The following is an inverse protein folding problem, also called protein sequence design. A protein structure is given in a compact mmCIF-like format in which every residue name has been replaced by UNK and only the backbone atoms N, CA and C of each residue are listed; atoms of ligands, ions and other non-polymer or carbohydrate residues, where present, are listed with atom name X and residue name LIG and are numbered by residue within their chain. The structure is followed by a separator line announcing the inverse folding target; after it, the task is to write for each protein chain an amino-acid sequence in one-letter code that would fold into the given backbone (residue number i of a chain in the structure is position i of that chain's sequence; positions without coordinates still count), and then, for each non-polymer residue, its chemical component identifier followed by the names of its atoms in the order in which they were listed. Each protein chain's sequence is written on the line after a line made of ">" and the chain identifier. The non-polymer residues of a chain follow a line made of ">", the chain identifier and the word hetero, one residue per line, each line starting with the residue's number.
data_IF_257994741671
#
_entry.id   IF_257994741671
#
_cell.length_a   1.000
_cell.length_b   1.000
_cell.length_c   1.000
_cell.angle_alpha   90.00
_cell.angle_beta   90.00
_cell.angle_gamma   90.00
#
_symmetry.space_group_name_H-M   'P 1'
#
loop_
_entity.id
_entity.type
_entity.pdbx_description
1 polymer ?
#
# COMPACT_ATOMS: atom_id res chain seq x y z
N UNK A 1 8.83 17.37 0.80
CA UNK A 1 9.93 17.72 1.57
C UNK A 1 10.38 17.38 2.79
N UNK A 2 9.44 17.20 3.84
CA UNK A 2 9.65 16.80 4.65
C UNK A 2 8.46 16.33 5.36
N UNK A 3 7.86 14.81 5.91
CA UNK A 3 7.36 14.35 6.57
C UNK A 3 7.26 14.17 7.71
N UNK A 4 6.32 14.47 9.01
CA UNK A 4 5.73 13.69 9.98
C UNK A 4 5.12 12.51 10.02
N UNK A 5 5.35 11.70 10.19
CA UNK A 5 4.26 10.40 10.15
C UNK A 5 4.55 9.26 11.44
N UNK A 6 3.56 8.32 11.87
CA UNK A 6 3.66 7.00 12.87
C UNK A 6 4.01 5.90 11.35
N UNK A 7 3.99 6.24 10.46
CA UNK A 7 4.96 4.96 9.48
C UNK A 7 6.22 5.07 9.85
N UNK A 8 6.71 3.53 10.09
CA UNK A 8 8.97 3.63 10.18
C UNK A 8 9.34 4.03 9.24
N UNK A 9 9.20 4.91 8.55
CA UNK A 9 10.33 5.46 7.72
C UNK A 9 10.49 6.55 7.94
N UNK A 10 12.15 6.57 7.72
CA UNK A 10 13.22 7.47 8.00
C UNK A 10 13.76 7.46 9.28
N UNK A 11 13.80 8.66 10.35
CA UNK A 11 14.26 8.68 11.52
C UNK A 11 13.44 8.86 12.64
N UNK A 12 13.10 8.20 13.66
CA UNK A 12 12.11 7.88 14.78
C UNK A 12 12.63 9.74 15.29
N UNK A 13 11.57 10.85 15.53
CA UNK A 13 12.00 12.17 15.96
C UNK A 13 11.26 12.61 17.27
N UNK A 14 10.16 11.54 17.93
CA UNK A 14 9.54 11.78 18.85
C UNK A 14 8.27 11.30 19.27
N UNK A 15 8.05 10.87 20.52
CA UNK A 15 7.05 10.01 20.38
C UNK A 15 5.72 11.34 21.68
N UNK A 16 4.20 10.87 21.36
CA UNK A 16 3.26 11.48 21.48
C UNK A 16 2.26 10.40 21.89
N UNK A 17 1.73 10.46 23.17
CA UNK A 17 1.01 9.12 23.89
C UNK A 17 1.30 7.71 24.01
N UNK A 18 1.09 6.75 22.88
CA UNK A 18 1.77 5.41 22.67
C UNK A 18 2.70 5.40 21.51
N UNK A 19 2.86 6.43 20.81
CA UNK A 19 2.61 6.77 19.10
C UNK A 19 4.01 7.42 19.01
N UNK A 20 4.97 6.72 18.43
CA UNK A 20 6.21 7.17 17.68
C UNK A 20 6.06 7.56 16.29
N UNK A 21 6.55 9.19 16.30
CA UNK A 21 6.49 10.24 14.73
C UNK A 21 7.90 9.79 15.04
N UNK A 22 8.03 9.65 13.00
CA UNK A 22 8.92 9.50 12.25
C UNK A 22 8.87 11.05 11.53
N UNK A 23 10.60 11.26 11.15
CA UNK A 23 10.72 12.09 10.28
C UNK A 23 11.36 12.16 8.78
N UNK A 24 10.88 12.13 7.72
CA UNK A 24 11.37 11.31 6.47
C UNK A 24 11.43 12.60 5.52
N UNK A 25 12.10 12.80 4.44
CA UNK A 25 11.86 13.33 3.44
C UNK A 25 11.57 12.41 2.15
N UNK A 26 10.24 13.50 1.15
CA UNK A 26 9.32 12.79 0.71
C UNK A 26 9.80 13.61 -0.71
N UNK A 27 9.64 13.24 -1.57
CA UNK A 27 9.49 13.82 -3.43
C UNK A 27 11.35 14.10 -3.73
N UNK A 28 11.14 13.75 -4.99
CA UNK A 28 12.57 13.98 -5.21
C UNK A 28 12.95 15.75 -5.57
N UNK A 29 13.87 16.00 -5.60
CA UNK A 29 14.32 17.36 -5.47
C UNK A 29 14.50 18.23 -4.02
N UNK A 30 14.15 17.20 -3.07
CA UNK A 30 14.20 17.77 -1.52
C UNK A 30 15.26 19.15 -1.52
N UNK A 31 14.47 20.16 -0.95
CA UNK A 31 15.42 21.61 -0.57
C UNK A 31 16.24 20.80 0.45
N UNK A 32 17.63 21.42 0.34
CA UNK A 32 18.95 21.45 1.62
C UNK A 32 18.29 21.92 2.99
N UNK A 33 17.30 22.25 2.78
CA UNK A 33 16.22 22.96 3.99
C UNK A 33 15.91 22.18 4.58
N UNK A 34 15.38 20.41 3.55
CA UNK A 34 14.64 19.62 4.27
C UNK A 34 15.90 18.57 4.92
N UNK A 35 17.11 18.26 4.65
CA UNK A 35 17.81 17.60 5.44
C UNK A 35 18.15 18.60 6.46
N UNK A 36 18.79 19.99 6.26
CA UNK A 36 18.79 20.80 7.55
C UNK A 36 17.70 20.39 8.82
N UNK A 37 16.46 20.60 8.29
CA UNK A 37 15.65 20.23 9.12
C UNK A 37 15.72 18.94 10.27
N UNK A 38 15.97 17.83 9.00
CA UNK A 38 15.94 16.47 9.94
C UNK A 38 17.31 16.54 11.20
N UNK A 39 18.17 17.09 10.36
CA UNK A 39 19.96 16.84 11.45
C UNK A 39 19.04 17.98 12.44
N UNK A 40 18.47 18.86 12.43
CA UNK A 40 18.39 20.15 13.52
C UNK A 40 17.17 19.18 14.74
N UNK A 41 15.89 18.40 13.83
CA UNK A 41 15.29 17.98 15.20
C UNK A 41 15.25 16.96 15.75
N UNK A 42 16.41 16.08 15.45
CA UNK A 42 16.88 15.23 15.54
C UNK A 42 18.27 15.35 16.52
N UNK A 43 18.81 16.51 16.56
CA UNK A 43 20.03 17.00 17.09
C UNK A 43 19.29 17.38 18.96
N UNK A 44 20.17 17.69 19.80
CA UNK A 44 20.12 17.88 21.17
C UNK A 44 19.24 19.33 21.15
N UNK A 45 19.25 20.29 20.19
CA UNK A 45 18.88 21.25 20.44
C UNK A 45 17.50 21.30 19.76
N UNK A 46 16.95 20.20 18.85
CA UNK A 46 15.85 19.70 18.62
C UNK A 46 14.69 19.23 19.22
N UNK A 47 15.71 18.38 20.10
CA UNK A 47 15.15 17.42 21.30
C UNK A 47 14.83 18.28 22.24
N UNK A 48 15.76 19.22 23.09
CA UNK A 48 15.21 19.86 23.57
C UNK A 48 14.42 20.84 23.85
N UNK A 49 14.20 21.45 22.73
CA UNK A 49 12.68 22.36 21.89
C UNK A 49 11.64 21.23 21.77
N UNK A 50 11.55 20.31 21.57
CA UNK A 50 10.40 19.19 21.64
C UNK A 50 10.26 18.69 23.20
N UNK A 51 10.82 18.71 24.22
CA UNK A 51 10.85 18.50 25.61
C UNK A 51 10.18 19.95 25.92
N UNK A 52 10.85 20.89 25.20
CA UNK A 52 10.41 22.08 26.37
C UNK A 52 8.52 22.68 25.77
N UNK A 53 8.53 22.05 24.76
CA UNK A 53 7.05 22.17 23.94
C UNK A 53 5.50 22.08 25.00
N UNK A 54 5.19 23.21 25.34
CA UNK A 54 3.31 23.11 25.94
C UNK A 54 2.37 23.04 25.20
N UNK A 55 1.86 21.98 24.75
CA UNK A 55 0.81 22.00 23.99
C UNK A 55 -0.54 22.65 24.34
N UNK A 56 -1.26 23.49 23.78
CA UNK A 56 -2.37 23.98 24.12
C UNK A 56 -3.84 23.06 24.50
N UNK A 57 -3.78 21.27 23.92
CA UNK A 57 -4.92 20.71 24.36
C UNK A 57 -3.97 19.73 25.15
N UNK A 58 -3.05 19.55 25.86
CA UNK A 58 -2.75 19.10 26.64
C UNK A 58 -1.84 17.64 26.15
N UNK A 59 -1.34 17.77 24.96
CA UNK A 59 -0.52 16.40 24.51
C UNK A 59 1.03 16.81 25.07
N UNK A 60 1.51 15.84 25.54
CA UNK A 60 2.96 15.71 25.35
C UNK A 60 3.49 15.34 24.12
N UNK A 61 4.38 15.69 24.25
CA UNK A 61 5.57 15.36 23.15
C UNK A 61 7.32 14.96 24.07
N UNK A 62 7.51 13.81 23.55
CA UNK A 62 9.17 13.27 24.69
C UNK A 62 9.88 12.70 23.57
N UNK A 63 11.18 13.14 23.33
CA UNK A 63 12.60 12.16 22.52
C UNK A 63 12.96 11.40 23.17
N UNK A 64 12.29 11.03 24.73
CA UNK A 64 12.29 9.72 25.29
C UNK A 64 11.46 8.50 24.99
N UNK A 65 11.69 7.68 24.03
CA UNK A 65 10.85 6.22 23.58
C UNK A 65 11.64 5.24 23.55
N UNK A 66 10.93 3.93 24.39
CA UNK A 66 11.25 2.21 24.73
C UNK A 66 11.81 1.93 22.67
N UNK A 67 13.51 1.93 22.63
CA UNK A 67 13.88 1.58 21.66
C UNK A 67 13.96 0.20 21.17
N UNK A 68 12.70 -0.66 22.05
CA UNK A 68 11.72 -1.71 21.66
C UNK A 68 10.57 -1.64 20.54
N UNK A 69 10.39 -0.39 20.63
CA UNK A 69 9.31 0.65 19.74
C UNK A 69 9.88 0.89 18.50
N UNK A 70 10.92 0.74 18.54
CA UNK A 70 11.48 1.37 17.25
C UNK A 70 12.32 0.10 16.27
N UNK A 71 12.02 -1.22 16.93
CA UNK A 71 12.29 -2.30 15.96
C UNK A 71 11.02 -2.52 14.88
N UNK A 72 11.63 -2.80 13.52
CA UNK A 72 10.49 -2.80 12.69
C UNK A 72 9.77 -3.93 13.28
N UNK A 73 8.29 -4.07 12.93
CA UNK A 73 7.47 -5.02 13.40
C UNK A 73 7.41 -5.74 12.20
N UNK A 74 8.43 -6.95 12.03
CA UNK A 74 8.64 -8.07 11.29
C UNK A 74 7.80 -8.47 10.82
N UNK A 75 6.71 -7.83 9.86
CA UNK A 75 5.78 -8.46 8.92
C UNK A 75 6.06 -10.18 8.84
N UNK A 76 5.49 -10.67 9.32
CA UNK A 76 5.82 -11.99 9.57
C UNK A 76 5.51 -12.84 7.78
N UNK A 77 5.94 -13.55 7.49
CA UNK A 77 5.93 -13.75 6.08
C UNK A 77 5.26 -14.54 6.40
N UNK A 78 3.97 -14.22 5.48
CA UNK A 78 2.50 -15.07 5.65
C UNK A 78 2.75 -15.66 3.68
N UNK A 79 2.88 -17.05 4.39
CA UNK A 79 3.00 -17.86 2.52
C UNK A 79 1.97 -17.00 1.88
N UNK A 80 2.10 -16.36 0.72
CA UNK A 80 1.00 -16.07 -0.27
C UNK A 80 1.43 -16.84 -1.53
N UNK A 81 1.82 -17.90 -1.34
CA UNK A 81 1.84 -19.01 -2.67
C UNK A 81 0.77 -19.25 -3.26
N UNK A 82 -0.51 -19.61 -2.31
CA UNK A 82 -1.42 -19.89 -2.79
C UNK A 82 -2.10 -18.46 -3.54
N UNK A 83 -2.10 -17.35 -2.90
CA UNK A 83 -2.58 -16.65 -3.49
C UNK A 83 -1.95 -15.70 -4.86
N UNK A 84 -0.66 -15.76 -4.80
CA UNK A 84 0.33 -15.75 -5.97
C UNK A 84 -0.54 -16.60 -6.74
N UNK A 85 -0.06 -18.00 -7.20
CA UNK A 85 -0.90 -19.39 -7.91
C UNK A 85 -2.31 -18.73 -8.27
N UNK A 86 -2.89 -18.61 -7.64
CA UNK A 86 -4.88 -18.05 -8.16
C UNK A 86 -5.01 -16.99 -9.01
N UNK A 87 -3.89 -15.82 -8.16
CA UNK A 87 -4.14 -14.48 -9.22
C UNK A 87 -3.39 -14.50 -10.41
N UNK A 88 -2.10 -15.87 -10.47
CA UNK A 88 -1.33 -15.32 -12.09
C UNK A 88 -2.41 -16.67 -12.84
N UNK A 89 -3.53 -17.67 -12.28
CA UNK A 89 -4.08 -18.09 -12.70
C UNK A 89 -5.27 -17.60 -13.43
N UNK A 90 -5.71 -16.17 -12.88
CA UNK A 90 -7.08 -16.31 -13.14
C UNK A 90 -6.58 -14.48 -12.99
N UNK A 91 -6.08 -13.87 -12.93
CA UNK A 91 -5.76 -12.05 -13.49
C UNK A 91 -4.40 -12.29 -14.37
N UNK A 92 -4.14 -13.33 -14.53
CA UNK A 92 -2.83 -12.89 -15.42
C UNK A 92 -2.96 -12.75 -16.81
N UNK A 93 -3.72 -13.13 -17.23
CA UNK A 93 -4.67 -12.97 -18.78
C UNK A 93 -4.58 -11.16 -19.39
N UNK A 94 -5.16 -10.67 -18.33
CA UNK A 94 -5.05 -8.98 -17.89
C UNK A 94 -4.06 -8.39 -17.29
N UNK A 95 -4.07 -8.87 -16.11
CA UNK A 95 -3.26 -7.79 -15.11
C UNK A 95 -1.68 -9.04 -14.94
N UNK A 96 -0.83 -7.60 -15.11
CA UNK A 96 1.03 -8.44 -14.78
C UNK A 96 0.62 -8.41 -13.59
N UNK A 97 0.55 -9.86 -12.66
CA UNK A 97 0.68 -9.85 -11.48
C UNK A 97 2.31 -10.06 -11.26
N UNK A 98 3.00 -10.54 -11.84
CA UNK A 98 4.69 -10.08 -11.45
C UNK A 98 5.47 -9.93 -12.33
N UNK A 99 6.62 -9.64 -12.41
CA UNK A 99 7.50 -9.81 -14.09
C UNK A 99 7.34 -11.16 -14.69
N UNK A 100 7.40 -11.72 -14.43
CA UNK A 100 7.17 -13.19 -15.32
C UNK A 100 6.07 -13.29 -16.00
N UNK A 101 5.16 -12.52 -16.28
CA UNK A 101 4.03 -12.04 -16.64
C UNK A 101 3.75 -10.92 -17.55
N UNK A 102 4.47 -10.00 -17.19
CA UNK A 102 4.55 -8.71 -17.52
C UNK A 102 4.17 -8.30 -19.21
N UNK A 103 4.99 -9.16 -19.67
CA UNK A 103 4.71 -9.21 -21.48
C UNK A 103 3.99 -9.96 -21.85
N UNK A 104 3.29 -10.50 -21.43
CA UNK A 104 2.07 -11.44 -21.47
C UNK A 104 0.80 -11.15 -21.61
N UNK A 105 0.41 -9.81 -21.03
CA UNK A 105 -0.76 -9.29 -20.48
C UNK A 105 -1.33 -8.08 -21.25
N UNK A 106 -2.58 -7.62 -20.75
CA UNK A 106 -3.33 -6.53 -21.59
C UNK A 106 -2.06 -5.53 -21.38
N UNK A 107 -1.51 -4.68 -22.28
CA UNK A 107 -0.98 -3.23 -21.62
C UNK A 107 -1.67 -2.20 -21.14
N UNK A 108 -3.06 -1.84 -21.56
CA UNK A 108 -3.83 -1.30 -20.96
C UNK A 108 -4.77 -1.60 -19.99
N UNK A 109 -4.43 -2.61 -18.85
CA UNK A 109 -5.05 -2.52 -17.94
C UNK A 109 -3.95 -2.60 -16.71
N UNK A 110 -4.07 -2.02 -15.63
CA UNK A 110 -3.24 -1.59 -14.52
C UNK A 110 -2.03 -2.52 -13.76
N UNK A 111 -1.07 -2.88 -13.63
CA UNK A 111 -0.03 -4.17 -12.95
C UNK A 111 -0.65 -4.44 -11.33
N UNK A 112 -0.75 -5.43 -10.89
CA UNK A 112 -0.95 -5.39 -9.51
C UNK A 112 -0.22 -4.39 -8.35
N UNK A 113 0.99 -4.32 -8.76
CA UNK A 113 2.08 -3.41 -8.68
C UNK A 113 1.58 -2.01 -8.68
N UNK A 114 1.25 -1.59 -10.12
CA UNK A 114 0.00 -0.10 -10.36
C UNK A 114 -1.00 0.19 -9.50
N UNK A 115 -1.70 -0.95 -9.17
CA UNK A 115 -2.81 -0.94 -8.24
C UNK A 115 -2.30 -0.98 -6.85
N UNK A 116 -1.42 -1.20 -6.47
CA UNK A 116 -1.09 -0.88 -4.91
C UNK A 116 -0.48 0.19 -4.57
N UNK A 117 -0.89 1.47 -5.95
CA UNK A 117 -0.65 2.54 -5.86
C UNK A 117 -1.74 3.54 -5.48
N UNK A 118 -2.83 2.92 -5.84
CA UNK A 118 -4.37 4.04 -5.21
C UNK A 118 -4.05 3.75 -3.33
N UNK A 119 -4.98 4.74 -3.13
CA UNK A 119 -4.66 4.68 -1.79
C UNK A 119 -6.15 3.59 -0.91
N UNK A 120 -7.08 3.66 -2.43
CA UNK A 120 -8.06 2.91 -1.79
C UNK A 120 -7.88 0.99 -3.05
N UNK A 121 -6.56 0.95 -2.70
CA UNK A 121 -6.58 -0.74 -2.95
C UNK A 121 -7.24 -1.77 -2.78
N UNK A 122 -7.33 -1.33 -1.35
CA UNK A 122 -7.33 -2.94 -1.12
C UNK A 122 -8.92 -3.01 -0.99
N UNK A 123 -10.10 -2.27 -0.82
CA UNK A 123 -11.15 -2.53 -1.21
C UNK A 123 -11.26 -2.24 -2.82
N UNK A 124 -10.33 -2.34 -3.87
CA UNK A 124 -11.06 -2.47 -5.26
C UNK A 124 -10.90 -4.19 -5.24
N UNK A 125 -9.28 -4.57 -4.74
CA UNK A 125 -9.33 -6.06 -4.68
C UNK A 125 -10.08 -6.87 -3.93
N UNK A 126 -11.22 -6.19 -3.13
CA UNK A 126 -11.95 -6.92 -1.95
C UNK A 126 -13.58 -6.66 -2.94
N UNK A 127 -13.36 -5.94 -3.54
CA UNK A 127 -14.76 -5.91 -4.81
C UNK A 127 -14.86 -6.05 -6.04
N UNK A 128 -13.25 -6.18 -6.67
CA UNK A 128 -13.03 -6.40 -7.85
C UNK A 128 -13.76 -7.04 -8.76
N UNK A 129 -14.72 -8.07 -8.32
CA UNK A 129 -15.98 -9.06 -9.42
C UNK A 129 -17.18 -7.80 -9.11
N UNK A 130 -17.23 -6.86 -8.58
CA UNK A 130 -18.09 -5.95 -8.55
C UNK A 130 -17.86 -4.62 -9.62
N UNK A 131 -16.03 -4.48 -9.91
CA UNK A 131 -16.27 -3.40 -10.56
C UNK A 131 -15.67 -3.67 -12.24
N UNK A 132 -16.21 -2.96 -13.22
CA UNK A 132 -15.86 -2.95 -14.51
C UNK A 132 -14.75 -3.17 -15.45
N UNK A 133 -14.37 -4.13 -16.06
CA UNK A 133 -14.94 -5.29 -16.53
C UNK A 133 -15.35 -6.56 -15.77
N UNK A 134 -15.59 -6.63 -14.73
CA UNK A 134 -15.30 -8.02 -14.10
C UNK A 134 -16.54 -8.79 -13.93
N UNK A 135 -17.49 -7.65 -13.78
CA UNK A 135 -18.54 -8.36 -13.88
C UNK A 135 -19.55 -9.07 -14.79
N UNK A 136 -18.62 -9.11 -16.00
CA UNK A 136 -19.24 -9.77 -17.45
C UNK A 136 -18.78 -11.00 -16.79
N UNK A 137 -17.20 -11.50 -16.24
CA UNK A 137 -16.79 -12.40 -16.53
C UNK A 137 -16.35 -13.21 -15.26
N UNK A 138 -16.99 -12.88 -14.23
CA UNK A 138 -16.27 -12.91 -13.08
C UNK A 138 -17.33 -13.72 -12.07
N UNK A 139 -17.40 -14.40 -11.29
CA UNK A 139 -18.29 -14.87 -10.03
C UNK A 139 -17.46 -15.72 -8.89
N UNK A 140 -18.15 -14.80 -7.79
CA UNK A 140 -17.90 -15.39 -6.55
C UNK A 140 -18.72 -16.61 -6.34
N UNK A 141 -18.39 -17.63 -5.71
CA UNK A 141 -19.36 -18.32 -5.46
C UNK A 141 -19.79 -17.75 -3.72
N UNK A 142 -21.06 -18.40 -4.12
CA UNK A 142 -22.44 -17.77 -3.00
C UNK A 142 -22.24 -16.51 -2.74
N UNK A 143 -21.88 -15.49 -3.42
CA UNK A 143 -21.48 -14.12 -3.87
C UNK A 143 -22.54 -13.89 -4.56
N UNK A 144 -21.98 -13.83 -5.85
CA UNK A 144 -22.31 -13.33 -7.27
C UNK A 144 -23.45 -14.38 -7.95
N UNK A 145 -24.96 -13.27 -8.51
CA UNK A 145 -25.28 -14.10 -9.66
C UNK A 145 -24.88 -15.01 -10.64
N UNK A 146 -25.68 -16.28 -10.76
CA UNK A 146 -25.63 -16.89 -12.57
C UNK A 146 -25.46 -15.96 -13.54
N UNK A 147 -24.64 -16.10 -14.39
CA UNK A 147 -24.74 -15.35 -15.97
C UNK A 147 -25.91 -15.89 -16.08
N UNK A 148 -26.63 -14.95 -16.91
CA UNK A 148 -28.04 -14.84 -17.33
C UNK A 148 -27.61 -15.89 -19.03
N UNK A 149 -28.50 -17.02 -19.20
CA UNK A 149 -28.62 -17.35 -20.31
C UNK A 149 -28.23 -16.92 -21.93
N UNK A 150 -29.08 -15.85 -21.66
CA UNK A 150 -29.29 -14.65 -22.85
C UNK A 150 -28.38 -13.91 -22.69
N UNK A 151 -27.18 -13.54 -22.16
CA UNK A 151 -26.37 -12.89 -22.10
C UNK A 151 -24.90 -13.40 -21.38
N UNK A 152 -24.11 -14.68 -22.45
CA UNK A 152 -23.10 -15.40 -21.78
C UNK A 152 -22.02 -14.84 -22.02
N UNK A 153 -21.01 -15.11 -20.88
CA UNK A 153 -19.62 -13.81 -20.65
C UNK A 153 -19.05 -14.07 -22.11
N UNK A 154 -18.35 -12.73 -22.43
CA UNK A 154 -17.78 -12.55 -23.59
C UNK A 154 -16.03 -13.37 -23.72
N UNK A 155 -15.51 -13.64 -22.34
CA UNK A 155 -14.24 -14.77 -22.44
C UNK A 155 -14.64 -15.34 -21.29
N UNK A 156 -13.36 -16.58 -21.38
CA UNK A 156 -13.79 -17.08 -20.51
C UNK A 156 -13.76 -17.39 -18.94
N UNK A 157 -15.35 -17.45 -18.24
CA UNK A 157 -15.13 -17.22 -17.34
C UNK A 157 -14.09 -17.18 -15.86
N UNK A 158 -14.14 -16.62 -14.89
CA UNK A 158 -13.31 -16.70 -13.52
C UNK A 158 -14.54 -17.00 -12.88
N UNK A 159 -14.38 -17.99 -11.86
CA UNK A 159 -14.82 -18.70 -10.72
C UNK A 159 -14.03 -18.99 -9.91
N UNK A 160 -13.94 -18.40 -8.65
CA UNK A 160 -13.47 -18.20 -7.05
C UNK A 160 -14.20 -18.14 -6.02
N UNK A 161 -13.76 -18.39 -4.86
CA UNK A 161 -14.48 -18.92 -3.63
C UNK A 161 -14.07 -17.16 -2.48
N UNK A 162 -14.48 -17.22 -1.59
CA UNK A 162 -14.37 -16.10 -1.11
C UNK A 162 -12.99 -16.12 -0.48
N UNK A 163 -12.47 -17.53 0.13
CA UNK A 163 -11.34 -17.87 0.33
C UNK A 163 -9.83 -17.73 -0.18
N UNK A 164 -10.46 -17.74 -1.62
CA UNK A 164 -9.70 -17.54 -3.08
C UNK A 164 -9.59 -16.59 -3.03
N UNK A 165 -10.56 -15.49 -2.95
CA UNK A 165 -10.20 -14.09 -2.73
C UNK A 165 -9.39 -13.50 -2.06
N UNK A 166 -9.79 -14.04 -0.48
CA UNK A 166 -8.57 -13.76 0.50
C UNK A 166 -7.09 -14.33 0.27
N UNK A 167 -6.67 -14.81 -0.19
CA UNK A 167 -5.50 -15.29 -0.43
C UNK A 167 -4.95 -14.59 -1.44
N UNK A 168 -5.81 -14.13 -2.58
CA UNK A 168 -4.99 -12.98 -3.62
C UNK A 168 -4.64 -11.82 -2.88
N UNK A 169 -5.57 -11.34 -1.67
CA UNK A 169 -5.94 -10.19 -1.24
C UNK A 169 -4.49 -10.46 -0.54
N UNK A 170 -3.89 -11.04 -0.16
CA UNK A 170 -3.00 -11.56 0.87
C UNK A 170 -1.86 -11.73 0.12
N UNK A 171 -1.64 -11.94 -0.89
CA UNK A 171 -0.61 -11.96 -1.93
C UNK A 171 -0.17 -10.10 -2.62
N UNK A 172 -1.37 -9.68 -2.46
CA UNK A 172 -1.41 -8.47 -2.61
C UNK A 172 -0.91 -7.48 -2.10
N UNK A 173 -1.36 -7.80 -0.96
CA UNK A 173 -0.89 -7.04 0.25
C UNK A 173 0.80 -7.07 0.35
N UNK A 174 1.77 -8.06 -0.42
CA UNK A 174 2.77 -7.95 -0.01
C UNK A 174 3.87 -7.66 -1.56
N UNK A 175 2.74 -7.34 -2.40
CA UNK A 175 3.27 -6.71 -4.09
C UNK A 175 3.43 -5.07 -3.43
N UNK A 176 4.77 -4.98 -4.04
CA UNK A 176 5.52 -3.56 -3.67
C UNK A 176 4.71 -2.78 -5.02
N UNK A 177 4.21 -1.61 -4.10
CA UNK A 177 3.39 -0.79 -5.32
C UNK A 177 4.44 -0.12 -6.27
N UNK A 178 3.79 0.27 -7.66
CA UNK A 178 5.39 -0.06 -8.54
C UNK A 178 5.56 1.60 -8.58
N UNK A 179 7.18 2.23 -9.20
CA UNK A 179 7.28 3.04 -9.26
C UNK A 179 6.63 4.24 -10.54
N UNK A 180 5.68 4.98 -10.57
CA UNK A 180 4.77 5.42 -11.60
C UNK A 180 5.43 6.70 -11.96
N UNK A 181 6.70 7.30 -11.24
CA UNK A 181 7.48 8.11 -11.59
C UNK A 181 7.04 9.68 -11.19
N UNK A 182 7.20 11.11 -11.18
CA UNK A 182 6.78 12.16 -11.03
C UNK A 182 5.20 12.64 -11.28
N UNK A 183 4.72 13.14 -10.20
CA UNK A 183 3.36 13.60 -11.26
C UNK A 183 3.16 14.57 -13.08
N UNK A 184 2.65 14.22 -13.81
CA UNK A 184 2.55 14.99 -15.02
C UNK A 184 2.12 16.32 -14.31
N UNK A 185 3.02 17.71 -14.79
CA UNK A 185 2.73 19.08 -14.47
C UNK A 185 2.17 19.37 -15.58
N UNK A 186 1.23 19.47 -15.22
CA UNK A 186 0.19 20.64 -16.40
C UNK A 186 0.53 21.96 -16.56
N UNK A 187 1.87 22.01 -17.44
CA UNK A 187 1.57 23.76 -17.86
C UNK A 187 0.76 24.80 -17.84
#
# INVERSE_FOLDING_TARGET
>A
DVVLSRQKEGSPAFQSGAEIWYVSVQGEGASDFAETFIDWITSDIGKSAIESFVSSNGITFSTQFDAALLTPQETELVDVTLGHQIAMKNCGRCHAIDETNRKKTIGSTPSFAALRTFQDWEIRFEAFFTLNPHPSFTQIEDVSEPFSEGSPPPISPIFLTLEELDEIIAYARQVMPADLGQSIQSN
#
